data_IF_269657511583
#
_entry.id   IF_269657511583
#
_cell.length_a   1.000
_cell.length_b   1.000
_cell.length_c   1.000
_cell.angle_alpha   90.00
_cell.angle_beta   90.00
_cell.angle_gamma   90.00
#
_symmetry.space_group_name_H-M   'P 1'
#
loop_
_entity.id
_entity.type
_entity.pdbx_description
1 polymer ?
#
# COMPACT_ATOMS: atom_id res chain seq x y z
N UNK A 1 15.42 2.36 21.67
CA UNK A 1 15.30 3.18 22.13
C UNK A 1 14.96 4.29 19.95
N UNK A 2 14.27 3.91 18.83
CA UNK A 2 14.05 4.17 18.07
C UNK A 2 13.15 5.17 17.63
N UNK A 3 13.43 6.54 17.16
CA UNK A 3 12.57 8.32 17.25
C UNK A 3 11.97 7.89 16.78
N UNK A 4 10.60 8.30 17.13
CA UNK A 4 9.31 8.82 16.93
C UNK A 4 9.57 10.00 16.15
N UNK A 5 10.58 10.12 15.11
CA UNK A 5 10.68 11.28 14.43
C UNK A 5 8.54 11.69 13.80
N UNK A 6 8.36 12.52 14.09
CA UNK A 6 6.56 12.84 14.03
C UNK A 6 6.29 12.15 12.57
N UNK A 7 5.47 11.19 12.54
CA UNK A 7 5.15 10.21 11.84
C UNK A 7 4.02 11.19 10.98
N UNK A 8 4.53 11.40 9.50
CA UNK A 8 3.53 12.40 8.93
C UNK A 8 2.49 11.42 8.55
N UNK A 9 1.29 11.92 8.72
CA UNK A 9 -0.12 11.01 8.07
C UNK A 9 -0.04 10.51 6.80
N UNK A 10 -0.24 9.43 6.45
CA UNK A 10 -0.11 8.99 5.09
C UNK A 10 -0.72 10.05 3.93
N UNK A 11 -1.79 10.70 4.19
CA UNK A 11 -2.16 11.70 3.26
C UNK A 11 -0.98 12.52 2.85
N UNK A 12 0.01 13.03 3.36
CA UNK A 12 0.64 13.69 2.78
C UNK A 12 2.01 12.80 2.38
N UNK A 13 2.39 11.60 2.15
CA UNK A 13 2.80 10.83 1.80
C UNK A 13 3.21 11.03 0.29
N UNK A 14 5.04 11.31 -0.26
CA UNK A 14 4.90 11.86 -0.92
C UNK A 14 5.96 10.10 -1.77
N UNK A 15 5.71 10.28 -3.43
CA UNK A 15 6.28 8.85 -3.71
C UNK A 15 7.95 8.07 -3.06
N UNK A 16 8.64 9.56 -2.66
CA UNK A 16 9.90 8.96 -1.77
C UNK A 16 9.68 8.64 -0.11
N UNK A 17 8.10 8.77 0.06
CA UNK A 17 7.94 8.16 1.63
C UNK A 17 7.37 7.23 1.04
N UNK A 18 6.60 7.08 0.38
CA UNK A 18 6.26 5.47 -0.25
C UNK A 18 7.52 4.29 -0.43
N UNK A 19 8.28 4.95 -1.18
CA UNK A 19 9.56 4.23 -1.05
C UNK A 19 10.51 3.75 -0.60
N UNK A 20 10.63 4.81 1.01
CA UNK A 20 10.60 4.38 1.94
C UNK A 20 10.23 3.40 2.98
N UNK A 21 9.12 3.55 2.89
CA UNK A 21 8.43 2.01 3.88
C UNK A 21 8.23 0.81 2.76
N UNK A 22 8.06 0.93 1.11
CA UNK A 22 8.58 -0.41 0.46
C UNK A 22 9.71 -0.72 1.04
N UNK A 23 10.80 -0.13 1.57
CA UNK A 23 11.87 -1.01 1.87
C UNK A 23 12.00 -1.58 3.43
N UNK A 24 11.21 -0.53 4.10
CA UNK A 24 11.08 -0.96 5.28
C UNK A 24 10.52 -2.34 5.84
N UNK A 25 9.19 -2.38 4.82
CA UNK A 25 8.73 -3.82 4.36
C UNK A 25 9.34 -4.75 3.88
N UNK A 26 10.36 -4.47 3.55
CA UNK A 26 11.35 -5.77 2.26
C UNK A 26 11.02 -5.89 0.80
N UNK A 27 10.11 -4.52 0.28
CA UNK A 27 9.99 -4.52 -1.26
C UNK A 27 10.50 -3.57 -1.93
N UNK A 28 12.05 -3.20 -1.38
CA UNK A 28 13.47 -2.02 -2.12
C UNK A 28 13.18 -2.53 -4.18
N UNK A 29 12.79 -3.76 -4.31
CA UNK A 29 13.05 -4.39 -5.81
C UNK A 29 11.47 -3.75 -6.38
N UNK A 30 10.44 -3.27 -5.78
CA UNK A 30 9.65 -2.21 -6.02
C UNK A 30 9.76 -1.08 -6.36
N UNK A 31 10.84 -0.60 -5.33
CA UNK A 31 10.71 0.99 -5.49
C UNK A 31 10.60 1.39 -6.83
N UNK A 32 11.65 0.65 -7.72
CA UNK A 32 11.58 1.95 -8.60
C UNK A 32 10.04 1.63 -9.79
N UNK A 33 9.82 0.30 -9.79
CA UNK A 33 8.12 0.21 -10.87
C UNK A 33 7.22 0.83 -9.66
N UNK A 34 6.89 1.04 -8.54
CA UNK A 34 5.79 1.94 -8.13
C UNK A 34 5.84 3.45 -7.60
N UNK A 35 7.40 3.84 -7.06
CA UNK A 35 7.43 5.20 -6.97
C UNK A 35 8.44 6.34 -8.18
N UNK A 36 8.96 5.60 -9.11
CA UNK A 36 10.07 6.56 -9.97
C UNK A 36 8.94 6.41 -10.77
N UNK A 37 8.72 5.10 -11.62
CA UNK A 37 7.37 5.11 -12.76
C UNK A 37 6.18 5.40 -12.66
N UNK A 38 5.45 4.34 -11.66
CA UNK A 38 4.09 4.75 -11.10
C UNK A 38 3.46 6.02 -10.46
N UNK A 39 4.96 6.38 -9.66
CA UNK A 39 4.28 7.80 -8.75
C UNK A 39 3.48 7.49 -7.70
N UNK A 40 3.45 5.98 -6.95
CA UNK A 40 2.58 6.07 -5.93
C UNK A 40 2.95 7.01 -4.49
N UNK A 41 2.04 7.97 -4.31
CA UNK A 41 2.12 8.33 -3.19
C UNK A 41 1.12 7.79 -2.19
N UNK A 42 1.32 8.41 -1.05
CA UNK A 42 0.33 7.93 0.17
C UNK A 42 -0.78 7.67 0.01
N UNK A 43 -1.76 8.11 -0.80
CA UNK A 43 -3.44 8.25 -1.12
C UNK A 43 -3.20 7.19 -2.06
N UNK A 44 -2.84 7.11 -3.24
CA UNK A 44 -2.35 6.06 -4.04
C UNK A 44 -2.16 4.58 -3.42
N UNK A 45 -0.90 4.66 -2.86
CA UNK A 45 -1.05 3.08 -1.76
C UNK A 45 -2.18 2.66 -0.98
N UNK A 46 -2.70 3.47 -0.02
CA UNK A 46 -3.61 3.17 0.62
C UNK A 46 -5.07 2.74 -0.12
N UNK A 47 -4.90 3.07 -1.46
CA UNK A 47 -6.08 2.43 -2.20
C UNK A 47 -6.30 1.61 -3.00
N UNK A 48 -4.56 0.75 -3.41
CA UNK A 48 -4.06 0.17 -4.05
C UNK A 48 -4.64 -1.14 -3.50
N UNK A 49 -5.06 -1.94 -4.96
CA UNK A 49 -5.90 -3.28 -4.90
C UNK A 49 -5.25 -4.91 -5.45
N UNK A 50 -5.62 -5.41 -4.38
CA UNK A 50 -5.11 -7.04 -5.26
C UNK A 50 -5.16 -6.84 -6.71
N UNK A 51 -6.18 -6.58 -7.55
CA UNK A 51 -5.92 -6.13 -8.83
C UNK A 51 -5.37 -5.14 -9.60
N UNK A 52 -4.86 -4.34 -8.97
CA UNK A 52 -3.86 -3.11 -9.44
C UNK A 52 -1.98 -3.86 -9.84
N UNK A 53 -2.31 -4.85 -8.56
CA UNK A 53 -0.69 -5.44 -8.22
C UNK A 53 -0.56 -6.11 -9.57
N UNK A 54 -1.95 -7.03 -9.51
CA UNK A 54 -1.85 -8.06 -10.91
C UNK A 54 -1.76 -7.68 -12.14
N UNK A 55 -2.64 -6.61 -12.57
CA UNK A 55 -3.22 -6.12 -14.01
C UNK A 55 -1.77 -5.10 -14.51
N UNK A 56 -1.50 -4.84 -15.61
CA UNK A 56 -1.34 -3.82 -16.07
C UNK A 56 -2.02 -2.24 -15.69
N UNK A 57 -0.75 -1.33 -15.25
CA UNK A 57 0.29 -1.32 -15.86
C UNK A 57 1.59 -1.56 -15.13
N UNK A 58 1.10 -2.03 -13.58
CA UNK A 58 2.43 -3.08 -12.86
C UNK A 58 2.56 -4.47 -12.81
N UNK A 59 1.32 -4.80 -12.95
CA UNK A 59 1.79 -6.34 -13.50
C UNK A 59 2.81 -7.25 -12.75
N UNK A 60 2.44 -7.28 -11.70
CA UNK A 60 3.50 -8.00 -10.75
C UNK A 60 3.34 -9.40 -11.15
N UNK A 61 4.78 -10.22 -11.21
CA UNK A 61 4.54 -11.49 -11.98
C UNK A 61 4.37 -12.18 -10.81
N UNK A 62 5.27 -12.32 -9.39
CA UNK A 62 5.66 -13.21 -8.70
C UNK A 62 4.33 -13.04 -7.39
N UNK A 63 3.78 -14.12 -7.30
CA UNK A 63 2.33 -14.34 -6.56
C UNK A 63 2.99 -13.96 -4.57
N UNK A 64 4.46 -14.62 -4.98
CA UNK A 64 4.17 -14.45 -3.12
C UNK A 64 4.21 -13.01 -2.69
N UNK A 65 5.08 -12.49 -4.05
CA UNK A 65 5.22 -11.18 -3.34
C UNK A 65 4.13 -10.20 -3.08
N UNK A 66 3.49 -10.21 -4.12
CA UNK A 66 1.72 -9.94 -4.59
C UNK A 66 1.15 -9.99 -2.88
N UNK A 67 1.07 -11.36 -2.23
CA UNK A 67 0.27 -11.89 -1.48
C UNK A 67 1.16 -11.56 -0.21
N UNK A 68 2.27 -11.18 -0.07
CA UNK A 68 3.11 -10.43 0.98
C UNK A 68 2.92 -8.51 1.18
N UNK A 69 2.94 -8.00 0.03
CA UNK A 69 2.40 -7.28 -0.34
C UNK A 69 0.88 -6.56 -0.08
N UNK A 70 0.18 -6.84 -0.29
CA UNK A 70 -1.44 -7.27 0.12
C UNK A 70 -1.66 -6.91 1.68
N UNK A 71 -0.43 -8.27 2.69
CA UNK A 71 -0.70 -7.70 3.92
C UNK A 71 -0.37 -7.07 4.23
N UNK A 72 0.51 -6.12 3.40
CA UNK A 72 1.31 -4.67 4.89
C UNK A 72 0.36 -4.00 4.16
N UNK A 73 0.29 -3.42 2.97
CA UNK A 73 -1.21 -2.99 2.57
C UNK A 73 -2.06 -2.57 3.08
N UNK A 74 -3.26 -3.83 3.71
CA UNK A 74 -3.95 -3.60 4.66
C UNK A 74 -3.72 -3.51 6.06
N UNK A 75 -2.89 -3.55 6.37
CA UNK A 75 -1.97 -3.23 7.68
C UNK A 75 -2.05 -1.89 8.13
N UNK A 76 -1.57 -1.03 6.61
CA UNK A 76 -1.49 0.37 6.61
C UNK A 76 -2.74 0.69 6.57
N UNK A 77 -3.57 0.29 5.95
CA UNK A 77 -5.30 0.59 5.36
C UNK A 77 -5.77 0.72 7.17
N UNK A 78 -5.84 -0.50 7.47
CA UNK A 78 -5.95 -0.47 9.01
C UNK A 78 -6.15 0.23 9.92
N UNK A 79 -4.91 0.90 9.85
CA UNK A 79 -3.86 1.74 10.68
C UNK A 79 -4.24 3.61 10.19
N UNK A 80 -5.22 3.37 8.90
CA UNK A 80 -5.30 4.81 8.13
C UNK A 80 -6.96 5.10 8.03
N UNK A 81 -7.86 3.88 8.77
CA UNK A 81 -9.39 4.15 8.34
C UNK A 81 -10.14 5.16 7.98
N UNK A 82 -9.61 6.07 9.07
CA UNK A 82 -9.90 7.90 9.40
C UNK A 82 -9.76 8.24 8.07
N UNK A 83 -8.57 8.02 7.23
CA UNK A 83 -8.11 8.35 6.02
C UNK A 83 -8.86 7.91 4.93
N UNK A 84 -9.08 6.73 5.20
CA UNK A 84 -9.94 5.98 3.97
C UNK A 84 -11.61 7.44 4.30
N UNK A 85 -11.83 6.73 4.88
CA UNK A 85 -12.85 7.48 5.93
C UNK A 85 -13.66 8.98 4.74
N UNK A 86 -12.28 9.89 5.33
CA UNK A 86 -12.51 10.97 4.44
C UNK A 86 -12.35 11.14 2.86
N UNK A 87 -11.34 9.89 2.07
CA UNK A 87 -11.77 9.43 1.06
C UNK A 87 -13.16 8.93 0.47
N UNK A 88 -13.86 8.49 1.32
CA UNK A 88 -15.43 8.17 1.10
C UNK A 88 -15.13 6.50 0.75
N UNK A 89 -14.04 6.03 1.29
CA UNK A 89 -13.49 4.60 1.15
C UNK A 89 -13.91 3.49 2.20
N UNK A 90 -14.70 2.22 2.20
CA UNK A 90 -14.87 1.86 3.17
C UNK A 90 -13.62 0.82 3.31
N UNK A 91 -12.87 0.64 4.50
CA UNK A 91 -11.60 -0.51 4.95
C UNK A 91 -12.62 -1.54 4.28
N UNK A 92 -12.57 -2.61 3.21
CA UNK A 92 -13.14 -4.28 3.55
C UNK A 92 -12.41 -4.93 3.71
N UNK A 93 -12.28 -4.91 4.82
CA UNK A 93 -11.49 -5.63 5.82
C UNK A 93 -12.02 -7.28 5.48
N UNK A 94 -12.79 -7.77 5.30
CA UNK A 94 -13.22 -8.74 4.76
C UNK A 94 -12.94 -9.50 3.89
N UNK A 95 -11.87 -10.53 3.83
CA UNK A 95 -11.72 -11.65 2.84
C UNK A 95 -13.36 -12.26 2.51
N UNK A 96 -13.28 -12.69 1.49
CA UNK A 96 -14.58 -13.55 0.72
C UNK A 96 -15.31 -14.27 1.50
N UNK A 97 -16.82 -13.78 1.88
CA UNK A 97 -17.65 -15.06 2.03
C UNK A 97 -17.82 -16.18 1.43
N UNK A 98 -17.48 -17.58 1.70
CA UNK A 98 -17.43 -18.37 0.78
C UNK A 98 -19.20 -18.43 1.02
N UNK A 99 -19.87 -18.13 0.45
CA UNK A 99 -21.15 -18.23 -0.65
C UNK A 99 -21.28 -19.26 -1.74
N UNK A 100 -21.12 -20.88 -1.26
CA UNK A 100 -21.69 -22.04 -1.23
C UNK A 100 -22.63 -22.44 -0.45
#
# INVERSE_FOLDING_TARGET
MAGNGGQLSVRHWTPKHVGRWLREEGFCDYVDLLCNKHRLDGTSLLTLSEYDLRSPPLELKVLGDIKRLMVSLRKLQKQNVDVLEELGLSYDGHSPQNSA
#
